data_IF_243135614572
#
_entry.id   IF_243135614572
#
_cell.length_a   1.000
_cell.length_b   1.000
_cell.length_c   1.000
_cell.angle_alpha   90.00
_cell.angle_beta   90.00
_cell.angle_gamma   90.00
#
_symmetry.space_group_name_H-M   'P 1'
#
loop_
_entity.id
_entity.type
_entity.pdbx_description
1 polymer ?
#
# COMPACT_ATOMS: atom_id res chain seq x y z
N UNK A 1 8.45 4.25 18.98
CA UNK A 1 7.38 3.89 18.08
C UNK A 1 7.87 2.55 17.14
N UNK A 2 7.17 1.69 17.14
CA UNK A 2 7.35 0.08 16.38
C UNK A 2 7.64 0.20 15.46
N UNK A 3 8.12 -0.74 14.88
CA UNK A 3 8.69 -1.06 12.85
C UNK A 3 7.05 -1.47 12.48
N UNK A 4 6.11 -1.56 12.99
CA UNK A 4 5.03 -2.09 12.60
C UNK A 4 4.03 -1.24 12.51
N UNK A 5 4.22 0.10 14.00
CA UNK A 5 3.01 1.06 13.67
C UNK A 5 3.56 1.90 12.52
N UNK A 6 4.88 2.01 12.36
CA UNK A 6 5.47 2.98 11.25
C UNK A 6 4.93 2.19 9.75
N UNK A 7 5.40 1.45 9.47
CA UNK A 7 4.82 0.31 7.90
C UNK A 7 3.02 0.54 8.33
N UNK A 8 2.22 0.54 9.28
CA UNK A 8 0.82 0.86 8.92
C UNK A 8 0.63 2.40 8.59
N UNK A 9 1.54 3.51 8.91
CA UNK A 9 0.94 4.54 9.00
C UNK A 9 1.97 5.06 7.42
N UNK A 10 2.62 4.45 7.06
CA UNK A 10 2.93 4.93 5.05
C UNK A 10 2.00 4.42 4.63
N UNK A 11 1.70 2.94 4.92
CA UNK A 11 0.59 2.50 4.33
C UNK A 11 -0.80 3.51 4.44
N UNK A 12 -1.43 4.04 5.32
CA UNK A 12 -2.66 4.89 5.53
C UNK A 12 -2.48 6.43 4.47
N UNK A 13 -0.92 6.94 4.97
CA UNK A 13 -0.37 8.11 4.17
C UNK A 13 -0.84 7.77 2.40
N UNK A 14 -0.21 6.30 1.97
CA UNK A 14 -0.71 6.20 0.51
C UNK A 14 -1.72 6.09 -0.08
N UNK A 15 -2.83 5.48 0.86
CA UNK A 15 -4.45 5.37 0.68
C UNK A 15 -4.63 6.99 0.91
N UNK A 16 -4.57 8.01 1.58
CA UNK A 16 -4.76 8.82 1.88
C UNK A 16 -4.67 9.65 0.51
N UNK A 17 -3.43 9.28 -0.31
CA UNK A 17 -2.60 10.10 -1.01
C UNK A 17 -3.80 9.48 -2.90
N UNK A 18 -3.92 8.27 -2.72
CA UNK A 18 -4.44 8.09 -3.46
C UNK A 18 -5.58 8.65 -3.72
N UNK A 19 -6.76 8.74 -2.67
CA UNK A 19 -8.15 9.39 -2.28
C UNK A 19 -7.71 10.56 -3.10
N UNK A 20 -6.99 11.49 -2.52
CA UNK A 20 -7.10 12.91 -3.27
C UNK A 20 -6.55 12.70 -4.78
N UNK A 21 -5.67 11.90 -5.15
CA UNK A 21 -5.80 11.93 -6.86
C UNK A 21 -6.61 11.89 -7.32
N UNK A 22 -7.64 10.55 -6.67
CA UNK A 22 -8.77 10.41 -7.25
C UNK A 22 -9.67 11.32 -7.40
N UNK A 23 -9.74 11.87 -6.36
CA UNK A 23 -10.47 13.22 -6.15
C UNK A 23 -9.82 14.60 -7.15
N UNK A 24 -8.88 14.57 -7.24
CA UNK A 24 -8.56 15.72 -8.15
C UNK A 24 -8.55 15.26 -9.93
N UNK A 25 -8.96 14.00 -10.06
CA UNK A 25 -8.95 13.52 -11.51
C UNK A 25 -7.89 13.12 -11.85
N UNK A 26 -6.77 13.28 -11.26
CA UNK A 26 -5.10 12.67 -11.61
C UNK A 26 -5.15 10.90 -11.97
N UNK A 27 -6.17 10.45 -11.26
CA UNK A 27 -6.43 8.88 -11.66
C UNK A 27 -7.53 8.86 -12.08
N UNK A 28 -7.93 7.91 -12.41
CA UNK A 28 -10.03 7.83 -13.05
C UNK A 28 -10.06 6.58 -12.14
N UNK A 29 -11.13 7.17 -11.26
CA UNK A 29 -11.91 6.35 -10.95
C UNK A 29 -12.54 4.67 -11.14
N UNK A 30 -12.72 4.87 -12.70
CA UNK A 30 -13.38 3.69 -13.05
C UNK A 30 -12.19 2.47 -13.31
N UNK A 31 -10.73 3.15 -12.57
CA UNK A 31 -9.96 2.28 -12.51
C UNK A 31 -10.65 1.04 -11.16
N UNK A 32 -10.92 1.46 -10.50
CA UNK A 32 -11.58 1.07 -9.29
C UNK A 32 -13.03 0.63 -9.60
N UNK A 33 -12.86 -1.01 -8.59
CA UNK A 33 -14.55 -1.21 -8.51
C UNK A 33 -15.32 -0.72 -7.24
N UNK A 34 -16.42 -0.37 -6.92
CA UNK A 34 -17.01 0.43 -6.16
C UNK A 34 -16.48 -0.09 -4.82
N UNK A 35 -16.78 -1.05 -4.43
CA UNK A 35 -15.90 -1.77 -3.20
C UNK A 35 -14.30 -0.97 -3.07
N UNK A 36 -13.59 -1.34 -3.98
CA UNK A 36 -12.01 -0.65 -3.83
C UNK A 36 -12.22 0.99 -3.68
N UNK A 37 -13.59 1.78 -4.04
CA UNK A 37 -13.85 3.04 -4.20
C UNK A 37 -14.00 3.23 -2.12
N UNK A 38 -14.94 2.35 -1.87
CA UNK A 38 -15.19 2.31 -0.26
C UNK A 38 -14.25 2.33 0.24
N UNK A 39 -13.42 1.58 0.07
CA UNK A 39 -12.36 0.77 1.21
C UNK A 39 -11.29 2.08 1.32
N UNK A 40 -10.93 2.81 -0.14
CA UNK A 40 -9.98 4.29 -0.63
C UNK A 40 -10.64 5.16 0.53
N UNK A 41 -12.21 5.62 0.50
CA UNK A 41 -12.90 6.72 0.36
C UNK A 41 -13.00 6.34 2.19
N UNK A 42 -13.06 5.21 2.89
CA UNK A 42 -13.37 4.59 4.04
C UNK A 42 -12.26 5.54 5.69
N UNK A 43 -12.87 5.94 6.60
CA UNK A 43 -12.20 6.06 7.38
C UNK A 43 -12.86 5.14 8.65
N UNK A 44 -11.66 4.78 9.19
CA UNK A 44 -11.85 3.97 10.60
C UNK A 44 -11.81 4.55 11.57
N UNK A 45 -12.12 5.46 12.53
CA UNK A 45 -11.60 5.85 13.60
C UNK A 45 -10.54 7.22 13.69
N UNK A 46 -10.96 7.66 12.67
CA UNK A 46 -10.08 8.62 11.49
C UNK A 46 -8.74 8.45 11.18
N UNK A 47 -8.65 7.61 10.38
CA UNK A 47 -7.86 6.78 9.95
C UNK A 47 -8.24 5.62 8.39
N UNK A 48 -7.08 5.96 7.70
CA UNK A 48 -7.61 5.44 6.22
C UNK A 48 -6.93 3.84 6.79
N UNK A 49 -7.74 3.17 5.76
CA UNK A 49 -7.59 1.67 5.35
C UNK A 49 -5.91 1.62 5.12
N UNK A 50 -5.35 0.44 6.03
CA UNK A 50 -3.78 0.33 5.01
C UNK A 50 -4.30 -0.86 4.21
N UNK A 51 -5.11 -1.29 3.36
CA UNK A 51 -5.60 -2.82 2.85
C UNK A 51 -6.96 -2.50 1.51
N UNK A 52 -6.97 -2.59 0.73
CA UNK A 52 -7.82 -2.56 -0.42
C UNK A 52 -8.48 -3.43 -1.23
N UNK A 53 -9.04 -3.77 -0.82
CA UNK A 53 -10.12 -5.04 -1.55
C UNK A 53 -9.44 -5.54 -2.98
N UNK A 54 -8.56 -6.74 -2.97
CA UNK A 54 -8.27 -7.05 -3.68
C UNK A 54 -6.60 -7.10 -3.97
N UNK A 55 -5.90 -5.62 -3.38
CA UNK A 55 -4.98 -5.08 -3.21
C UNK A 55 -4.31 -4.97 -1.93
N UNK A 56 -2.55 -4.95 -1.70
CA UNK A 56 -1.91 -4.49 -1.14
C UNK A 56 -1.13 -3.46 -1.33
N UNK A 57 -0.28 -2.81 -0.21
CA UNK A 57 0.29 -1.69 -0.40
C UNK A 57 1.70 -2.39 -0.26
N UNK A 58 2.62 -2.46 -1.17
CA UNK A 58 4.01 -2.66 -1.78
C UNK A 58 4.71 -1.23 -1.15
N UNK A 59 5.62 -1.93 -0.30
CA UNK A 59 6.57 -0.81 -0.07
C UNK A 59 8.22 -0.71 -0.75
N UNK A 60 7.88 -0.48 -1.36
CA UNK A 60 9.53 -0.49 -2.65
C UNK A 60 10.39 0.46 -2.23
N UNK A 61 11.62 -0.51 -1.81
CA UNK A 61 12.75 -0.12 -0.80
C UNK A 61 13.62 0.38 -2.10
N UNK A 62 13.50 -0.13 -3.02
CA UNK A 62 14.57 0.09 -4.12
C UNK A 62 14.34 1.35 -4.74
N UNK A 63 13.29 2.21 -4.58
CA UNK A 63 13.08 3.44 -5.21
C UNK A 63 13.59 4.95 -4.24
N UNK A 64 13.79 5.39 -5.52
CA UNK A 64 14.36 6.95 -4.00
C UNK A 64 13.83 8.36 -4.98
N UNK A 65 12.98 8.35 -4.47
CA UNK A 65 12.76 8.25 -2.71
C UNK A 65 11.64 7.55 -2.56
N UNK A 66 12.04 6.40 -2.03
CA UNK A 66 11.00 5.28 -1.06
C UNK A 66 9.77 5.37 -1.48
N UNK A 67 8.70 4.61 -1.88
CA UNK A 67 7.28 4.88 -2.82
C UNK A 67 6.70 3.69 -2.01
N UNK A 68 5.41 3.92 -2.09
CA UNK A 68 4.20 2.88 -2.18
C UNK A 68 3.61 2.77 -3.37
N UNK A 69 3.40 1.48 -3.49
CA UNK A 69 2.96 0.89 -4.72
C UNK A 69 1.68 0.26 -4.29
N UNK A 70 0.49 0.22 -5.08
CA UNK A 70 -1.00 -0.68 -5.21
C UNK A 70 -0.78 -1.65 -5.95
N UNK A 71 -0.03 -3.01 -5.53
CA UNK A 71 -0.46 -4.56 -6.44
C UNK A 71 -1.44 -5.50 -6.08
N UNK A 72 -2.11 -5.93 -6.78
CA UNK A 72 -2.53 -7.26 -6.76
C UNK A 72 -2.34 -7.71 -5.59
N UNK A 73 -2.97 -8.20 -4.59
CA UNK A 73 -3.23 -9.46 -3.06
C UNK A 73 -2.27 -10.71 -3.62
N UNK A 74 -2.77 -10.83 -5.34
CA UNK A 74 -1.93 -12.20 -5.50
C UNK A 74 -0.66 -12.19 -6.18
N UNK A 75 0.18 -10.53 -6.80
CA UNK A 75 1.27 -10.79 -6.76
C UNK A 75 2.15 -10.19 -5.53
N UNK A 76 1.31 -9.86 -4.32
CA UNK A 76 1.94 -9.02 -3.47
C UNK A 76 2.16 -10.72 -2.76
N UNK A 77 1.17 -11.51 -2.43
CA UNK A 77 1.40 -12.90 -2.34
C UNK A 77 2.42 -13.59 -3.01
N UNK A 78 2.78 -13.55 -4.02
CA UNK A 78 3.44 -14.30 -5.22
C UNK A 78 4.67 -13.64 -4.78
N UNK A 79 4.97 -12.66 -4.76
CA UNK A 79 6.04 -11.37 -4.43
C UNK A 79 6.65 -11.70 -3.39
N UNK A 80 5.94 -12.07 -2.45
CA UNK A 80 6.02 -12.80 -0.80
C UNK A 80 6.31 -13.86 -0.72
N UNK A 81 6.44 -14.55 -1.83
CA UNK A 81 7.54 -15.75 -1.52
C UNK A 81 8.67 -15.09 -1.36
N UNK A 82 9.22 -15.06 -0.10
CA UNK A 82 10.44 -14.13 0.43
C UNK A 82 11.69 -15.13 -0.05
N UNK A 83 11.73 -14.91 -1.01
CA UNK A 83 13.48 -15.09 -2.09
C UNK A 83 14.41 -14.42 -1.47
N UNK A 84 14.54 -14.46 -0.01
CA UNK A 84 15.30 -12.75 0.14
C UNK A 84 15.27 -13.51 1.85
N UNK A 85 14.00 -14.14 2.29
CA UNK A 85 14.33 -13.84 4.17
C UNK A 85 15.55 -15.38 3.97
N UNK A 86 16.32 -15.48 3.64
CA UNK A 86 17.51 -16.49 3.53
C UNK A 86 18.78 -15.58 3.46
N UNK A 87 18.99 -14.26 2.88
CA UNK A 87 20.23 -13.63 2.06
C UNK A 87 20.36 -12.49 2.97
N UNK A 88 19.79 -12.06 3.66
CA UNK A 88 19.87 -10.83 4.30
C UNK A 88 20.43 -10.74 5.86
N UNK A 89 21.38 -11.52 6.35
CA UNK A 89 21.52 -12.03 7.73
C UNK A 89 22.72 -11.82 7.77
N UNK A 90 23.44 -12.04 6.56
CA UNK A 90 25.12 -12.06 6.68
C UNK A 90 25.40 -10.84 5.10
N UNK A 91 25.87 -9.70 6.09
CA UNK A 91 26.28 -8.86 5.09
C UNK A 91 27.23 -6.95 5.88
N UNK A 92 28.27 -7.73 6.72
CA UNK A 92 29.27 -6.94 6.87
C UNK A 92 28.71 -5.97 8.57
#
# INVERSE_FOLDING_TARGET
MTSKKRRAEKMRNATLQLRKLINSGAIDKKLFTQKQLNDINTDVGGKAKTKIHGYAWHHNAQSSPNNMQLIPDEIHNKAVRHTGEGSLSEGR
#
